data_IF_749841457139
#
_entry.id   IF_749841457139
#
_cell.length_a   1.000
_cell.length_b   1.000
_cell.length_c   1.000
_cell.angle_alpha   90.00
_cell.angle_beta   90.00
_cell.angle_gamma   90.00
#
_symmetry.space_group_name_H-M   'P 1'
#
loop_
_entity.id
_entity.type
_entity.pdbx_description
1 polymer ?
#
# COMPACT_ATOMS: atom_id res chain seq x y z
N UNK A 1 1.33 44.67 -24.83
CA UNK A 1 -0.14 43.91 -25.21
C UNK A 1 0.00 42.36 -25.31
N UNK A 2 -0.60 41.91 -24.37
CA UNK A 2 -0.09 40.64 -23.72
C UNK A 2 -1.02 39.37 -25.35
N UNK A 3 -0.23 38.64 -25.09
CA UNK A 3 -0.32 37.31 -25.91
C UNK A 3 0.10 36.01 -24.91
N UNK A 4 -0.93 35.48 -24.58
CA UNK A 4 -0.32 33.84 -24.12
C UNK A 4 -0.55 33.05 -25.14
N UNK A 5 0.54 32.07 -25.24
CA UNK A 5 1.00 31.50 -25.60
C UNK A 5 1.76 30.40 -24.39
N UNK A 6 0.54 29.29 -24.32
CA UNK A 6 1.06 28.47 -23.56
C UNK A 6 1.55 27.14 -24.46
N UNK A 7 2.37 25.85 -23.91
CA UNK A 7 2.62 25.27 -24.61
C UNK A 7 4.09 25.03 -25.26
N UNK A 8 5.14 24.05 -24.35
CA UNK A 8 6.20 23.46 -25.17
C UNK A 8 6.41 22.14 -23.71
N UNK A 9 5.71 21.13 -24.33
CA UNK A 9 6.29 19.66 -23.70
C UNK A 9 7.26 19.81 -23.82
N UNK A 10 8.59 19.12 -22.82
CA UNK A 10 9.60 18.04 -22.73
C UNK A 10 10.41 18.38 -21.49
N UNK A 11 10.57 17.25 -20.66
CA UNK A 11 11.30 15.61 -21.12
C UNK A 11 11.03 15.06 -20.06
N UNK A 12 10.74 13.66 -20.47
CA UNK A 12 10.45 12.95 -18.96
C UNK A 12 11.76 11.77 -18.79
N UNK A 13 12.67 11.87 -17.96
CA UNK A 13 12.78 10.41 -16.78
C UNK A 13 13.56 10.95 -15.55
N UNK A 14 12.13 10.44 -14.90
CA UNK A 14 12.32 10.15 -13.70
C UNK A 14 11.81 9.08 -13.65
N UNK A 15 13.23 7.73 -13.29
CA UNK A 15 13.24 6.54 -13.02
C UNK A 15 11.84 5.96 -12.60
N UNK A 16 11.56 4.80 -12.92
CA UNK A 16 10.75 3.93 -12.62
C UNK A 16 11.36 3.01 -11.61
N UNK A 17 11.56 4.06 -10.55
CA UNK A 17 11.92 3.22 -9.22
C UNK A 17 11.08 2.83 -8.18
N UNK A 18 10.47 1.80 -8.20
CA UNK A 18 9.61 1.20 -7.53
C UNK A 18 8.46 0.01 -7.78
N UNK A 19 8.55 -0.74 -9.36
CA UNK A 19 8.02 -1.53 -9.62
C UNK A 19 8.75 -2.66 -8.72
N UNK A 20 8.84 -3.09 -7.57
CA UNK A 20 8.77 -4.62 -6.79
C UNK A 20 7.74 -5.09 -6.28
N UNK A 21 6.83 -5.71 -6.70
CA UNK A 21 5.82 -7.12 -6.77
C UNK A 21 6.08 -7.94 -7.71
N UNK A 22 6.93 -8.87 -7.40
CA UNK A 22 7.17 -9.89 -8.39
C UNK A 22 5.88 -11.30 -7.40
N UNK A 23 5.25 -11.49 -8.68
CA UNK A 23 4.42 -13.10 -8.53
C UNK A 23 3.49 -12.97 -9.21
N UNK A 24 3.83 -13.58 -10.60
CA UNK A 24 2.42 -14.38 -11.76
C UNK A 24 1.83 -14.67 -10.90
N UNK A 25 0.74 -14.93 -11.58
CA UNK A 25 -0.46 -15.52 -11.25
C UNK A 25 -1.99 -15.21 -10.42
N UNK A 26 -2.55 -14.56 -11.52
CA UNK A 26 -4.49 -14.98 -10.74
C UNK A 26 -5.18 -14.32 -9.93
N UNK A 27 -4.65 -13.32 -8.65
CA UNK A 27 -5.59 -12.80 -7.98
C UNK A 27 -4.96 -12.11 -7.58
N UNK A 28 -5.38 -10.38 -8.16
CA UNK A 28 -5.14 -9.30 -7.41
C UNK A 28 -4.96 -8.70 -6.03
N UNK A 29 -3.54 -9.12 -5.59
CA UNK A 29 -2.88 -9.13 -4.41
C UNK A 29 -2.71 -7.70 -4.04
N UNK A 30 -2.98 -6.83 -2.95
CA UNK A 30 -2.51 -5.27 -2.69
C UNK A 30 -1.69 -5.56 -1.58
N UNK A 31 -0.57 -5.36 -1.28
CA UNK A 31 0.81 -5.05 -0.65
C UNK A 31 -0.01 -3.87 0.50
N UNK A 32 0.34 -3.76 1.88
CA UNK A 32 0.14 -2.81 2.20
C UNK A 32 1.67 -2.87 3.69
N UNK A 33 1.65 -2.02 4.41
CA UNK A 33 2.66 -2.36 5.44
C UNK A 33 2.39 -0.99 6.46
N UNK A 34 1.91 -1.60 7.57
CA UNK A 34 2.34 -1.07 8.98
C UNK A 34 3.33 -0.41 9.45
N UNK A 35 3.41 0.92 9.64
CA UNK A 35 4.21 1.77 10.10
C UNK A 35 4.16 1.52 11.92
N UNK A 36 5.50 1.72 12.11
CA UNK A 36 5.53 2.32 13.79
C UNK A 36 5.38 2.96 14.34
N UNK A 37 4.55 4.33 13.61
CA UNK A 37 3.74 5.92 14.05
C UNK A 37 2.29 5.51 13.63
N UNK A 38 2.06 4.32 13.71
CA UNK A 38 0.56 4.03 13.66
C UNK A 38 -0.28 4.01 12.22
N UNK A 39 0.40 4.62 11.87
CA UNK A 39 -0.01 4.61 10.02
C UNK A 39 0.55 3.66 9.40
N UNK A 40 -0.56 3.30 8.14
CA UNK A 40 -0.21 2.40 6.56
C UNK A 40 0.52 3.08 5.94
N UNK A 41 1.34 2.33 4.78
CA UNK A 41 1.57 2.53 3.53
C UNK A 41 1.08 1.28 2.43
N UNK A 42 0.25 2.03 1.63
CA UNK A 42 -0.44 1.28 0.45
C UNK A 42 0.17 1.83 -0.76
N UNK A 43 0.62 0.63 -1.26
CA UNK A 43 1.32 1.12 -3.06
C UNK A 43 2.34 1.99 -2.80
N UNK A 44 2.75 2.03 -1.69
CA UNK A 44 3.58 3.17 -1.22
C UNK A 44 3.70 4.53 -0.97
N UNK A 45 2.67 4.61 -0.64
CA UNK A 45 1.71 5.64 -0.17
C UNK A 45 1.95 5.76 0.75
N UNK A 46 2.11 6.97 2.01
CA UNK A 46 1.22 6.80 3.81
C UNK A 46 -0.09 7.37 3.71
N UNK A 47 -0.65 6.73 4.38
CA UNK A 47 -1.77 7.18 4.91
C UNK A 47 -2.13 6.74 6.60
N UNK A 48 -3.22 7.48 7.63
CA UNK A 48 -3.42 7.45 8.87
C UNK A 48 -4.56 6.36 8.72
N UNK A 49 -4.50 5.05 9.49
CA UNK A 49 -5.65 4.32 9.68
C UNK A 49 -6.62 4.26 9.52
N UNK A 50 -7.52 5.42 10.28
CA UNK A 50 -9.15 6.03 9.78
C UNK A 50 -9.60 5.89 7.95
N UNK A 51 -7.76 6.12 7.06
CA UNK A 51 -8.29 6.61 5.49
C UNK A 51 -7.64 5.50 5.36
N UNK A 52 -7.18 4.44 5.68
CA UNK A 52 -7.01 2.89 5.23
C UNK A 52 -8.03 2.43 4.08
N UNK A 53 -9.56 2.59 4.47
CA UNK A 53 -10.20 2.11 3.35
C UNK A 53 -10.19 2.88 2.12
N UNK A 54 -9.84 3.78 1.74
CA UNK A 54 -10.02 4.74 0.85
C UNK A 54 -8.92 4.67 -0.09
N UNK A 55 -7.36 4.62 0.76
CA UNK A 55 -6.39 4.84 0.41
C UNK A 55 -6.05 2.94 -0.29
N UNK A 56 -6.79 2.20 0.07
CA UNK A 56 -7.18 0.85 -0.29
C UNK A 56 -7.53 0.53 -2.01
N UNK A 57 -8.54 1.72 -1.55
CA UNK A 57 -9.59 1.80 -2.59
C UNK A 57 -9.20 2.74 -4.50
N UNK A 58 -8.34 3.66 -3.76
CA UNK A 58 -7.41 4.37 -4.50
C UNK A 58 -6.18 3.15 -5.23
N UNK A 59 -6.00 2.46 -4.59
CA UNK A 59 -4.96 1.84 -5.28
C UNK A 59 -5.22 0.94 -6.26
N UNK A 60 -6.46 0.50 -6.33
CA UNK A 60 -7.15 -0.60 -7.34
C UNK A 60 -8.28 -1.77 -6.33
N UNK A 61 -7.90 -1.98 -4.84
CA UNK A 61 -8.69 -2.94 -4.35
C UNK A 61 -10.09 -2.86 -4.26
N UNK A 62 -10.41 -4.11 -4.86
CA UNK A 62 -11.96 -4.54 -4.63
C UNK A 62 -12.33 -5.72 -3.74
N UNK A 63 -13.42 -5.74 -3.52
CA UNK A 63 -13.93 -6.98 -2.34
C UNK A 63 -13.15 -8.09 -2.25
N UNK A 64 -13.03 -8.71 -3.18
CA UNK A 64 -12.32 -9.93 -3.54
C UNK A 64 -10.33 -9.98 -3.58
N UNK A 65 -10.12 -8.60 -3.56
CA UNK A 65 -8.94 -8.46 -3.44
C UNK A 65 -8.37 -9.23 -2.32
N UNK A 66 -7.16 -9.64 -2.77
CA UNK A 66 -6.64 -9.99 -1.91
C UNK A 66 -5.96 -8.85 -1.04
N UNK A 67 -6.07 -8.72 0.57
CA UNK A 67 -4.88 -8.23 1.33
C UNK A 67 -3.70 -8.68 1.89
N UNK A 68 -2.13 -8.54 1.77
CA UNK A 68 -1.35 -8.90 2.42
C UNK A 68 -0.58 -7.36 2.95
N UNK A 69 -1.12 -7.97 4.52
CA UNK A 69 -0.21 -6.57 5.33
C UNK A 69 1.08 -7.05 5.92
N UNK A 70 2.13 -6.31 5.99
CA UNK A 70 3.28 -6.23 6.63
C UNK A 70 3.44 -5.61 7.76
N UNK A 71 3.75 -6.52 8.82
CA UNK A 71 3.10 -6.01 9.96
C UNK A 71 5.25 -5.71 10.61
N UNK A 72 5.61 -5.05 11.05
CA UNK A 72 6.45 -4.73 11.68
C UNK A 72 6.43 -5.02 13.09
N UNK A 73 7.88 -5.95 13.26
CA UNK A 73 8.00 -6.48 14.49
C UNK A 73 7.52 -5.35 15.75
N UNK A 74 6.67 -5.87 16.67
CA UNK A 74 6.26 -4.98 17.94
C UNK A 74 5.68 -4.31 17.73
N UNK A 75 4.67 -4.65 16.90
CA UNK A 75 3.39 -4.05 16.50
C UNK A 75 2.53 -4.92 17.46
N UNK A 76 1.43 -4.31 18.10
CA UNK A 76 0.33 -4.61 19.32
C UNK A 76 -0.82 -5.64 18.41
N UNK A 77 -1.33 -6.84 19.23
CA UNK A 77 -2.39 -7.81 18.65
C UNK A 77 -3.57 -6.54 18.38
N UNK A 78 -3.69 -5.87 19.31
CA UNK A 78 -5.03 -4.30 19.34
C UNK A 78 -5.27 -3.57 17.74
N UNK A 79 -3.62 -3.64 17.69
CA UNK A 79 -3.64 -2.24 16.30
C UNK A 79 -4.04 -3.62 14.80
N UNK A 80 -3.45 -5.17 15.32
CA UNK A 80 -3.32 -5.51 13.97
C UNK A 80 -5.47 -5.96 14.01
N UNK A 81 -5.74 -6.23 15.12
CA UNK A 81 -7.33 -6.12 15.05
C UNK A 81 -8.02 -5.33 14.53
N UNK A 82 -7.18 -4.40 14.75
CA UNK A 82 -8.12 -2.56 14.19
C UNK A 82 -8.27 -2.67 12.44
N UNK A 83 -6.82 -3.37 12.50
CA UNK A 83 -6.71 -2.81 10.81
C UNK A 83 -7.81 -4.11 10.18
N UNK A 84 -6.75 -5.37 10.87
CA UNK A 84 -8.11 -6.08 10.14
C UNK A 84 -9.77 -5.54 10.36
N UNK A 85 -10.40 -5.33 11.74
CA UNK A 85 -11.89 -4.89 11.30
C UNK A 85 -12.04 -3.56 10.31
N UNK A 86 -11.38 -2.62 10.23
CA UNK A 86 -11.52 -1.64 9.64
C UNK A 86 -11.22 -2.40 8.00
N UNK A 87 -10.51 -3.68 7.55
CA UNK A 87 -10.96 -3.78 6.37
C UNK A 87 -12.03 -3.88 6.00
N UNK A 88 -12.11 -5.02 7.04
CA UNK A 88 -13.49 -5.99 7.26
C UNK A 88 -14.49 -4.95 6.89
N UNK A 89 -14.58 -4.08 7.69
CA UNK A 89 -16.02 -3.19 7.52
C UNK A 89 -16.18 -2.65 6.09
N UNK A 90 -14.75 -2.46 5.64
CA UNK A 90 -14.88 -1.85 4.40
C UNK A 90 -15.03 -3.59 3.26
N UNK A 91 -15.29 -4.35 3.69
CA UNK A 91 -16.06 -4.98 2.85
C UNK A 91 -14.68 -6.15 1.95
N UNK A 92 -13.29 -5.89 2.79
CA UNK A 92 -12.68 -6.78 2.28
C UNK A 92 -12.26 -7.79 3.19
N UNK A 93 -13.08 -8.99 2.25
CA UNK A 93 -12.52 -10.53 2.86
C UNK A 93 -11.38 -10.71 3.35
N UNK A 94 -10.62 -11.10 2.49
CA UNK A 94 -9.19 -11.96 2.48
C UNK A 94 -8.08 -10.41 2.91
N UNK A 95 -7.43 -10.55 3.99
CA UNK A 95 -6.60 -10.09 4.69
C UNK A 95 -5.74 -11.23 5.68
N UNK A 96 -4.44 -10.91 5.13
CA UNK A 96 -3.07 -11.80 5.02
C UNK A 96 -2.30 -11.14 6.19
N UNK A 97 -1.93 -11.10 7.41
CA UNK A 97 -0.79 -10.81 8.21
C UNK A 97 0.57 -11.57 7.70
N UNK A 98 2.12 -10.80 7.06
CA UNK A 98 2.89 -11.61 6.85
C UNK A 98 4.19 -10.61 7.60
N UNK A 99 5.34 -11.19 8.40
CA UNK A 99 6.53 -10.08 8.92
C UNK A 99 6.63 -9.86 7.88
N UNK A 100 7.29 -9.10 7.55
CA UNK A 100 8.69 -9.02 6.20
C UNK A 100 9.97 -9.70 6.93
N UNK A 101 10.11 -10.89 6.78
CA UNK A 101 11.67 -11.31 6.99
C UNK A 101 12.28 -10.72 6.46
N UNK A 102 13.30 -10.11 7.50
CA UNK A 102 14.26 -9.16 7.20
C UNK A 102 15.29 -10.15 6.54
N UNK A 103 15.42 -9.69 4.94
CA UNK A 103 16.46 -10.48 4.29
C UNK A 103 17.67 -9.94 4.57
N UNK A 104 18.55 -10.68 5.70
CA UNK A 104 20.00 -10.38 6.23
C UNK A 104 20.84 -10.91 5.05
N UNK A 105 20.99 -9.96 4.37
CA UNK A 105 22.05 -9.42 3.56
C UNK A 105 22.96 -9.65 4.17
N UNK A 106 23.83 -11.30 4.24
CA UNK A 106 24.99 -11.50 4.83
C UNK A 106 25.52 -10.45 3.50
N UNK A 107 26.93 -10.15 4.09
CA UNK A 107 27.59 -9.11 3.55
C UNK A 107 28.82 -10.40 3.15
#
# INVERSE_FOLDING_TARGET
MTRFAVLVVAVALVGAQGCSTGGAGGLSTLQISLRSDGKVSVAGRVAVMRDLPKAVKAAGARSFTSITVAVPDGTSQGEMMTVTRTLREAGYARVLFTRPRRAQVSR
#
